data_IF_612430665564
#
_entry.id   IF_612430665564
#
_cell.length_a   1.000
_cell.length_b   1.000
_cell.length_c   1.000
_cell.angle_alpha   90.00
_cell.angle_beta   90.00
_cell.angle_gamma   90.00
#
_symmetry.space_group_name_H-M   'P 1'
#
loop_
_entity.id
_entity.type
_entity.pdbx_description
1 polymer ?
#
# COMPACT_ATOMS: atom_id res chain seq x y z
N UNK A 1 13.10 5.69 22.11
CA UNK A 1 12.43 5.45 21.40
C UNK A 1 11.90 4.47 21.06
N UNK A 2 11.29 3.51 21.03
CA UNK A 2 11.16 2.04 20.72
C UNK A 2 10.45 1.51 19.52
N UNK A 3 11.34 1.54 18.53
CA UNK A 3 10.82 0.88 17.36
C UNK A 3 11.37 -0.32 16.94
N UNK A 4 10.49 -1.11 16.51
CA UNK A 4 10.82 -2.42 15.99
C UNK A 4 11.54 -2.13 14.38
N UNK A 5 11.78 -0.98 14.06
CA UNK A 5 12.67 -1.01 12.58
C UNK A 5 14.22 -0.99 12.70
N UNK A 6 14.93 -1.39 12.34
CA UNK A 6 16.14 -1.78 12.51
C UNK A 6 16.85 -0.43 11.13
N UNK A 7 17.59 0.52 11.90
CA UNK A 7 17.78 1.38 11.20
C UNK A 7 18.78 1.35 10.02
N UNK A 8 19.54 -0.27 10.08
CA UNK A 8 20.51 -0.58 9.60
C UNK A 8 19.65 -1.14 7.84
N UNK A 9 18.42 -1.87 8.32
CA UNK A 9 17.72 -2.05 7.44
C UNK A 9 17.37 -1.04 6.30
N UNK A 10 16.52 -0.14 7.11
CA UNK A 10 15.97 0.89 6.82
C UNK A 10 17.00 1.59 5.24
N UNK A 11 17.89 1.93 6.08
CA UNK A 11 19.20 2.42 5.56
C UNK A 11 19.26 1.57 4.03
N UNK A 12 19.43 0.37 4.05
CA UNK A 12 19.72 -0.47 2.95
C UNK A 12 18.43 -0.31 2.06
N UNK A 13 17.31 -0.23 2.29
CA UNK A 13 16.35 0.06 1.21
C UNK A 13 15.85 1.57 1.10
N UNK A 14 16.06 2.20 1.80
CA UNK A 14 16.38 4.38 1.86
C UNK A 14 17.27 4.75 0.72
N UNK A 15 17.44 3.93 -0.59
CA UNK A 15 18.24 4.45 -1.28
C UNK A 15 18.23 5.93 -2.27
N UNK A 16 18.70 7.24 -2.13
CA UNK A 16 18.54 7.96 -3.71
C UNK A 16 17.80 7.11 -4.75
N UNK A 17 17.06 7.60 -5.79
CA UNK A 17 17.15 7.26 -6.74
C UNK A 17 16.70 5.73 -7.48
N UNK A 18 15.98 4.75 -5.83
CA UNK A 18 15.41 3.94 -6.35
C UNK A 18 14.31 4.05 -7.49
N UNK A 19 13.99 3.57 -8.84
CA UNK A 19 12.88 3.57 -9.23
C UNK A 19 11.79 2.10 -8.66
N UNK A 20 10.98 2.17 -8.07
CA UNK A 20 10.04 1.18 -7.49
C UNK A 20 9.24 1.16 -8.66
N UNK A 21 9.03 1.62 -9.34
CA UNK A 21 8.09 1.54 -10.54
C UNK A 21 8.40 1.34 -11.82
N UNK A 22 10.30 0.96 -12.00
CA UNK A 22 10.33 0.11 -12.95
C UNK A 22 9.96 -1.17 -12.99
N UNK A 23 9.85 -2.08 -13.97
CA UNK A 23 9.37 -3.42 -13.64
C UNK A 23 10.04 -4.40 -14.44
N UNK A 24 11.86 -3.88 -14.79
CA UNK A 24 12.62 -4.61 -15.28
C UNK A 24 13.91 -4.06 -14.02
N UNK A 25 13.40 -3.56 -13.12
CA UNK A 25 15.27 -3.17 -12.55
C UNK A 25 14.61 -3.65 -11.26
N UNK A 26 15.29 -2.92 -9.78
CA UNK A 26 15.30 -3.67 -8.42
C UNK A 26 14.20 -4.44 -7.87
N UNK A 27 13.03 -3.61 -8.50
CA UNK A 27 11.91 -4.14 -7.85
C UNK A 27 10.56 -5.27 -8.62
N UNK A 28 11.58 -5.47 -9.58
CA UNK A 28 11.10 -6.53 -10.15
C UNK A 28 10.22 -7.48 -9.90
N UNK A 29 10.73 -8.32 -9.05
CA UNK A 29 10.40 -9.71 -8.58
C UNK A 29 8.90 -8.98 -7.51
N UNK A 30 8.47 -7.97 -7.11
CA UNK A 30 7.22 -7.26 -6.03
C UNK A 30 6.76 -7.12 -7.41
N UNK A 31 6.95 -6.59 -8.83
CA UNK A 31 5.69 -6.25 -9.86
C UNK A 31 5.41 -7.48 -10.49
N UNK A 32 6.43 -8.81 -10.14
CA UNK A 32 5.33 -9.97 -10.77
C UNK A 32 5.25 -10.49 -9.48
N UNK A 33 4.69 -10.35 -8.62
CA UNK A 33 4.09 -10.87 -7.30
C UNK A 33 2.80 -9.79 -6.99
N UNK A 34 2.69 -8.92 -7.31
CA UNK A 34 1.29 -8.11 -6.94
C UNK A 34 0.02 -8.56 -7.67
N UNK A 35 0.07 -9.13 -8.77
CA UNK A 35 -1.01 -9.26 -9.70
C UNK A 35 -1.73 -10.51 -8.51
N UNK A 36 -0.83 -11.58 -8.41
CA UNK A 36 -0.82 -12.10 -7.30
C UNK A 36 -1.68 -12.12 -5.97
N UNK A 37 -1.08 -10.94 -5.61
CA UNK A 37 -1.60 -10.79 -4.00
C UNK A 37 -2.75 -9.91 -4.21
N UNK A 38 -3.05 -9.06 -5.22
CA UNK A 38 -4.28 -8.18 -5.59
C UNK A 38 -5.59 -9.41 -5.47
N UNK A 39 -4.94 -10.46 -6.09
CA UNK A 39 -5.92 -11.52 -6.40
C UNK A 39 -6.23 -12.34 -4.86
N UNK A 40 -5.86 -12.45 -4.61
CA UNK A 40 -5.48 -13.01 -2.98
C UNK A 40 -6.07 -12.10 -1.84
N UNK A 41 -5.98 -10.75 -2.09
CA UNK A 41 -6.63 -9.83 -1.29
C UNK A 41 -8.15 -9.79 -1.70
N UNK A 42 -8.57 -9.31 -2.96
CA UNK A 42 -9.81 -9.20 -3.65
C UNK A 42 -10.55 -10.67 -3.46
N UNK A 43 -10.09 -11.85 -3.16
CA UNK A 43 -10.58 -12.79 -2.08
C UNK A 43 -10.62 -13.14 -0.90
N UNK A 44 -10.53 -12.68 -0.16
CA UNK A 44 -10.28 -12.24 1.46
C UNK A 44 -11.38 -11.36 1.39
N UNK A 45 -11.55 -10.14 1.05
CA UNK A 45 -12.67 -8.90 0.89
C UNK A 45 -13.90 -9.88 0.46
N UNK A 46 -14.19 -10.81 -1.02
CA UNK A 46 -15.33 -11.29 -1.08
C UNK A 46 -15.71 -11.99 0.50
N UNK A 47 -14.85 -12.71 0.94
CA UNK A 47 -15.20 -13.66 1.85
C UNK A 47 -15.74 -13.45 3.28
N UNK A 48 -15.32 -12.52 3.87
CA UNK A 48 -15.42 -11.67 4.61
C UNK A 48 -15.80 -10.46 4.76
N UNK A 49 -16.20 -9.48 3.76
CA UNK A 49 -16.57 -8.47 3.99
C UNK A 49 -17.82 -7.84 3.06
N UNK A 50 -18.00 -8.98 2.42
CA UNK A 50 -18.96 -8.69 1.60
C UNK A 50 -20.10 -10.20 1.82
N UNK A 51 -20.84 -9.23 2.77
CA UNK A 51 -22.42 -9.89 2.63
C UNK A 51 -23.22 -8.70 2.48
N UNK A 52 -22.48 -8.19 1.53
CA UNK A 52 -23.45 -6.75 0.84
C UNK A 52 -23.25 -7.00 -0.75
N UNK A 53 -24.19 -7.05 -1.01
CA UNK A 53 -24.77 -6.23 -2.58
C UNK A 53 -23.15 -5.86 -3.01
N UNK A 54 -22.35 -6.86 -3.82
CA UNK A 54 -21.63 -6.11 -4.62
C UNK A 54 -22.37 -6.11 -5.66
N UNK A 55 -22.74 -4.98 -6.15
CA UNK A 55 -23.02 -5.18 -7.67
C UNK A 55 -21.73 -5.11 -8.56
N UNK A 56 -22.11 -6.42 -9.33
CA UNK A 56 -20.87 -6.22 -10.37
C UNK A 56 -20.01 -5.44 -10.54
N UNK A 57 -19.98 -4.59 -9.90
CA UNK A 57 -18.65 -3.20 -10.41
C UNK A 57 -17.48 -3.62 -10.26
N UNK A 58 -16.65 -3.31 -11.03
CA UNK A 58 -15.05 -3.49 -10.93
C UNK A 58 -14.74 -2.69 -9.55
N UNK A 59 -15.33 -2.11 -8.78
CA UNK A 59 -14.69 -1.45 -7.24
C UNK A 59 -14.94 -2.30 -6.53
N UNK A 60 -14.52 -3.09 -6.61
CA UNK A 60 -14.51 -4.18 -5.08
C UNK A 60 -14.56 -4.03 -3.64
N UNK A 61 -13.50 -3.09 -3.76
CA UNK A 61 -13.05 -2.58 -2.26
C UNK A 61 -13.85 -0.88 -2.14
N UNK A 62 -15.10 -0.92 -3.02
CA UNK A 62 -15.20 0.81 -2.93
C UNK A 62 -16.25 0.72 -1.15
N UNK A 63 -15.74 2.12 -0.68
CA UNK A 63 -15.89 2.72 0.58
C UNK A 63 -15.50 1.28 1.59
N UNK A 64 -14.34 0.69 1.59
CA UNK A 64 -13.26 0.13 2.54
C UNK A 64 -11.70 1.18 2.72
N UNK A 65 -11.83 1.19 3.83
CA UNK A 65 -10.39 1.76 4.87
C UNK A 65 -9.57 0.48 4.78
N UNK A 66 -8.41 0.95 3.69
CA UNK A 66 -7.29 -0.24 3.87
C UNK A 66 -6.18 0.66 4.31
N UNK A 67 -5.36 0.06 5.27
CA UNK A 67 -4.02 0.05 5.66
C UNK A 67 -3.22 -0.68 5.33
N UNK A 68 -2.12 0.01 4.10
CA UNK A 68 -0.67 -0.71 3.78
C UNK A 68 0.56 -0.58 4.76
N UNK A 69 0.74 -1.34 5.31
CA UNK A 69 2.10 -1.25 6.51
C UNK A 69 3.12 -1.86 5.73
N UNK A 70 4.43 -1.25 5.53
CA UNK A 70 5.67 -1.36 4.29
C UNK A 70 5.29 -1.36 3.54
N UNK A 71 4.46 -0.04 3.03
CA UNK A 71 4.16 0.48 1.36
C UNK A 71 5.04 0.47 0.27
N UNK A 72 6.18 0.99 0.86
CA UNK A 72 7.04 1.40 -0.19
C UNK A 72 6.77 2.07 -0.93
N UNK A 73 7.18 2.11 -2.70
CA UNK A 73 6.66 3.15 -3.65
C UNK A 73 5.14 2.74 -3.94
N UNK A 74 3.94 1.94 -3.16
CA UNK A 74 2.38 1.97 -3.47
C UNK A 74 2.25 1.09 -4.52
N UNK A 75 3.24 -0.18 -4.85
CA UNK A 75 2.83 -1.05 -5.64
C UNK A 75 1.45 -1.74 -5.78
N UNK A 76 1.26 -1.72 -4.19
CA UNK A 76 -0.30 -2.48 -3.85
C UNK A 76 -1.37 -1.28 -3.26
N UNK A 77 -1.01 -0.34 -3.14
CA UNK A 77 -1.60 0.66 -3.08
C UNK A 77 -2.46 1.36 -3.99
N UNK A 78 -2.13 1.47 -5.18
CA UNK A 78 -2.41 2.23 -6.22
C UNK A 78 -3.58 1.65 -6.99
N UNK A 79 -3.09 -0.29 -6.85
CA UNK A 79 -4.67 -0.86 -7.77
C UNK A 79 -5.43 -1.12 -6.37
N UNK A 80 -5.50 -1.39 -5.40
CA UNK A 80 -6.62 -1.01 -4.55
C UNK A 80 -7.07 0.39 -4.36
N UNK A 81 -6.71 1.15 -4.93
CA UNK A 81 -6.93 2.67 -4.85
C UNK A 81 -7.97 2.57 -6.45
N UNK A 82 -7.23 1.95 -7.44
CA UNK A 82 -8.55 2.26 -8.22
C UNK A 82 -9.64 0.77 -8.18
N UNK A 83 -9.49 -0.08 -7.13
CA UNK A 83 -10.78 -1.23 -6.74
C UNK A 83 -11.62 -0.33 -6.10
N UNK A 84 -11.56 1.18 -5.85
CA UNK A 84 -12.57 2.02 -5.39
C UNK A 84 -12.21 2.14 -3.28
N UNK A 85 -10.92 1.57 -3.09
CA UNK A 85 -10.31 1.57 -1.69
C UNK A 85 -9.93 3.00 -1.29
N UNK A 86 -10.49 3.59 -0.05
CA UNK A 86 -9.73 4.44 0.73
C UNK A 86 -8.13 4.17 1.56
N UNK A 87 -7.34 4.26 0.56
CA UNK A 87 -5.80 3.52 0.71
C UNK A 87 -5.20 4.59 1.94
N UNK A 88 -4.55 4.41 2.84
CA UNK A 88 -3.32 4.62 3.35
C UNK A 88 -2.42 4.00 3.38
N UNK A 89 -1.36 4.02 3.02
CA UNK A 89 0.15 3.71 3.03
C UNK A 89 0.72 4.49 3.94
N UNK A 90 1.73 3.02 4.66
CA UNK A 90 2.85 4.08 5.72
C UNK A 90 4.31 3.10 5.79
N UNK A 91 4.92 3.64 5.22
CA UNK A 91 6.40 3.54 5.37
C UNK A 91 7.34 4.32 6.28
N UNK A 92 8.82 3.85 6.43
CA UNK A 92 9.47 4.43 7.27
C UNK A 92 10.37 5.06 6.57
N UNK A 93 10.64 4.33 5.20
CA UNK A 93 11.71 4.96 4.42
C UNK A 93 10.92 6.61 3.54
N UNK A 94 11.59 7.96 3.57
CA UNK A 94 10.87 9.09 3.50
C UNK A 94 11.15 8.86 1.72
N UNK A 95 12.13 8.23 1.15
CA UNK A 95 12.59 8.03 -0.26
C UNK A 95 11.23 7.84 -0.97
N UNK A 96 10.76 6.62 -0.17
CA UNK A 96 9.95 5.49 -0.79
C UNK A 96 7.87 6.37 -0.76
N UNK A 97 7.76 7.17 -0.07
CA UNK A 97 6.92 7.47 0.18
C UNK A 97 6.66 8.85 -0.51
N UNK A 98 8.26 9.44 -0.68
CA UNK A 98 8.18 10.53 -1.85
C UNK A 98 7.76 9.92 -2.64
N UNK A 99 8.34 9.35 -3.28
CA UNK A 99 8.08 7.92 -4.88
C UNK A 99 6.71 7.97 -4.94
N UNK A 100 6.12 7.13 -3.65
CA UNK A 100 4.59 6.87 -4.10
C UNK A 100 3.88 7.70 -3.95
N UNK A 101 3.99 8.77 -3.71
CA UNK A 101 3.12 10.34 -3.19
C UNK A 101 3.55 10.96 -5.10
N UNK A 102 4.71 11.09 -5.28
CA UNK A 102 4.72 11.05 -6.69
C UNK A 102 4.12 10.48 -7.78
N UNK A 103 4.16 9.23 -7.92
CA UNK A 103 3.59 8.36 -8.95
C UNK A 103 2.15 8.34 -9.02
N UNK A 104 1.75 8.08 -7.51
CA UNK A 104 0.38 8.42 -7.79
C UNK A 104 -0.67 9.30 -8.01
N UNK A 105 0.41 10.94 -7.92
CA UNK A 105 -0.17 11.97 -8.39
C UNK A 105 0.07 12.28 -9.54
N UNK A 106 1.20 11.37 -10.04
CA UNK A 106 0.83 11.25 -11.97
C UNK A 106 -0.29 10.14 -12.66
N UNK A 107 -0.50 9.47 -11.64
CA UNK A 107 -1.48 8.61 -12.12
C UNK A 107 -3.36 8.79 -11.87
N UNK A 108 -3.31 10.26 -11.11
CA UNK A 108 -4.45 10.65 -10.60
C UNK A 108 -5.21 9.81 -9.87
N UNK A 109 -4.22 9.11 -8.73
CA UNK A 109 -4.93 8.63 -7.23
C UNK A 109 -4.75 9.32 -6.06
N UNK A 110 -5.99 9.02 -5.31
CA UNK A 110 -5.85 10.00 -4.25
C UNK A 110 -5.71 8.62 -3.18
N UNK A 111 -4.65 9.10 -2.39
CA UNK A 111 -3.93 8.07 -1.48
C UNK A 111 -2.95 8.53 -0.60
N UNK A 112 -3.63 8.51 0.90
CA UNK A 112 -2.96 8.66 1.74
C UNK A 112 -1.40 8.01 2.37
N UNK A 113 -0.52 9.09 1.91
CA UNK A 113 0.82 8.11 2.74
C UNK A 113 1.42 9.10 3.37
N UNK A 114 1.89 8.22 4.44
CA UNK A 114 2.41 8.70 5.99
C UNK A 114 3.64 8.13 5.69
N UNK A 115 5.12 9.13 6.21
CA UNK A 115 6.67 8.48 6.69
C UNK A 115 6.27 8.22 7.84
N UNK A 116 5.77 6.77 8.59
CA UNK A 116 6.05 6.52 9.69
C UNK A 116 5.92 4.75 9.88
N UNK A 117 6.20 4.26 11.33
CA UNK A 117 6.05 3.00 11.41
C UNK A 117 4.46 2.93 12.40
N UNK A 118 4.05 1.68 12.27
CA UNK A 118 2.61 1.54 12.65
C UNK A 118 2.48 1.34 14.26
N UNK A 119 3.45 1.49 15.08
CA UNK A 119 3.68 1.93 16.80
C UNK A 119 3.71 3.63 16.53
N UNK A 120 4.00 4.53 15.81
CA UNK A 120 3.98 5.69 15.87
C UNK A 120 2.44 6.10 15.28
N UNK A 121 2.02 5.57 14.17
CA UNK A 121 0.56 6.14 13.75
C UNK A 121 -0.58 5.62 14.96
N UNK A 122 -1.05 6.97 15.24
CA UNK A 122 -2.66 6.99 15.88
C UNK A 122 -3.45 6.94 14.95
N UNK A 123 -4.23 5.56 15.10
CA UNK A 123 -4.86 5.01 14.77
C UNK A 123 -6.71 5.59 15.53
N UNK A 124 -6.67 6.77 14.98
CA UNK A 124 -8.05 7.19 14.92
C UNK A 124 -9.25 6.94 13.99
N UNK A 125 -8.46 6.32 12.73
CA UNK A 125 -9.13 5.63 12.16
C UNK A 125 -9.54 4.08 12.11
N UNK A 126 -10.74 4.08 11.85
CA UNK A 126 -10.74 2.27 11.89
C UNK A 126 -10.72 1.43 10.39
N UNK A 127 -9.92 0.73 10.10
CA UNK A 127 -9.57 0.22 8.93
C UNK A 127 -9.97 -0.90 8.35
N UNK A 128 -10.95 -1.25 7.47
CA UNK A 128 -11.53 -2.25 7.05
C UNK A 128 -10.58 -3.32 7.15
N UNK A 129 -9.27 -3.52 6.37
CA UNK A 129 -8.46 -4.21 6.10
C UNK A 129 -7.19 -3.48 6.31
N UNK A 130 -6.19 -4.53 6.88
CA UNK A 130 -4.90 -4.10 7.39
C UNK A 130 -3.94 -5.20 6.55
N UNK A 131 -3.15 -4.73 5.62
CA UNK A 131 -2.05 -5.68 4.86
C UNK A 131 -0.55 -5.54 5.61
N UNK A 132 0.08 -6.32 5.56
CA UNK A 132 1.50 -5.89 6.15
C UNK A 132 2.37 -6.69 4.83
N UNK A 133 3.14 -5.86 4.30
CA UNK A 133 3.58 -6.37 3.23
C UNK A 133 5.16 -6.58 3.84
#
# INVERSE_FOLDING_TARGET
MNSTVDKREVNHFDKPNQDWWDESGSFSALHRLTPCRIEYIVQVIKRNIINKQINSSTQICNNLNILDVGCGGGLLCEPLSRLGGNVTGIDVSENAIITAKQHASKMGLKINYICTSLEELNLKKDFDLIIAS
#
